data_IF_705357571734
#
_entry.id   IF_705357571734
#
_cell.length_a   1.000
_cell.length_b   1.000
_cell.length_c   1.000
_cell.angle_alpha   90.00
_cell.angle_beta   90.00
_cell.angle_gamma   90.00
#
_symmetry.space_group_name_H-M   'P 1'
#
loop_
_entity.id
_entity.type
_entity.pdbx_description
1 polymer ?
#
# COMPACT_ATOMS: atom_id res chain seq x y z
N UNK A 1 -5.40 4.84 -31.79
CA UNK A 1 -7.43 4.02 -31.74
C UNK A 1 -7.09 4.15 -29.94
N UNK A 2 -7.91 4.95 -29.11
CA UNK A 2 -7.79 5.08 -27.61
C UNK A 2 -8.02 3.37 -27.44
N UNK A 3 -7.19 3.13 -26.16
CA UNK A 3 -7.64 1.67 -25.34
C UNK A 3 -8.97 2.01 -24.75
N UNK A 4 -10.05 1.43 -25.28
CA UNK A 4 -11.01 1.56 -24.88
C UNK A 4 -11.17 0.41 -23.55
N UNK A 5 -11.41 0.27 -22.05
CA UNK A 5 -11.46 -0.61 -21.16
C UNK A 5 -12.64 -0.90 -20.98
N UNK A 6 -12.86 -2.06 -21.18
CA UNK A 6 -14.43 -2.52 -20.86
C UNK A 6 -14.46 -2.65 -19.26
N UNK A 7 -15.68 -2.52 -18.16
CA UNK A 7 -16.21 -3.11 -16.91
C UNK A 7 -15.79 -4.56 -17.33
N UNK A 8 -16.21 -5.41 -15.70
CA UNK A 8 -16.21 -6.64 -15.99
C UNK A 8 -17.84 -7.08 -16.28
N UNK A 9 -18.61 -6.29 -15.97
CA UNK A 9 -20.00 -6.17 -16.06
C UNK A 9 -20.17 -6.24 -17.75
N UNK A 10 -19.61 -5.33 -18.33
CA UNK A 10 -19.73 -5.33 -19.77
C UNK A 10 -18.87 -6.18 -20.25
N UNK A 11 -18.01 -6.89 -19.70
CA UNK A 11 -17.09 -8.19 -20.31
C UNK A 11 -18.03 -9.32 -20.35
N UNK A 12 -18.59 -9.42 -19.13
CA UNK A 12 -19.36 -10.65 -19.00
C UNK A 12 -20.95 -10.87 -19.97
N UNK A 13 -21.44 -9.55 -19.84
CA UNK A 13 -22.29 -9.58 -20.98
C UNK A 13 -22.51 -9.84 -22.42
N UNK A 14 -21.04 -9.22 -22.89
CA UNK A 14 -20.59 -9.73 -24.15
C UNK A 14 -19.98 -11.01 -24.46
N UNK A 15 -19.71 -11.71 -23.19
CA UNK A 15 -19.28 -13.28 -23.38
C UNK A 15 -21.19 -13.80 -23.40
N UNK A 16 -21.91 -13.93 -22.30
CA UNK A 16 -22.88 -14.37 -22.20
C UNK A 16 -23.78 -14.35 -23.36
N UNK A 17 -23.98 -12.74 -24.00
CA UNK A 17 -24.87 -12.71 -25.30
C UNK A 17 -23.75 -13.23 -26.48
N UNK A 18 -22.68 -13.94 -26.49
CA UNK A 18 -22.12 -14.23 -27.52
C UNK A 18 -21.95 -15.96 -27.74
N UNK A 19 -22.18 -16.04 -26.13
CA UNK A 19 -22.28 -17.92 -25.87
C UNK A 19 -24.10 -17.98 -26.07
N UNK A 20 -25.08 -17.45 -26.06
CA UNK A 20 -26.01 -17.54 -26.38
C UNK A 20 -26.65 -17.24 -27.91
N UNK A 21 -25.92 -16.34 -28.70
CA UNK A 21 -26.55 -15.80 -30.17
C UNK A 21 -25.38 -16.44 -31.24
N UNK A 22 -24.09 -16.53 -30.77
CA UNK A 22 -23.14 -16.98 -31.69
C UNK A 22 -22.69 -16.12 -32.82
N UNK A 23 -23.08 -14.75 -32.68
CA UNK A 23 -23.03 -13.52 -33.32
C UNK A 23 -22.57 -12.37 -32.69
N UNK A 24 -21.50 -11.81 -33.45
CA UNK A 24 -20.95 -10.88 -32.74
C UNK A 24 -21.77 -9.15 -33.68
N UNK A 25 -22.67 -9.51 -34.08
CA UNK A 25 -23.59 -8.46 -34.86
C UNK A 25 -24.72 -8.54 -33.93
N UNK A 26 -25.29 -9.24 -33.09
CA UNK A 26 -26.44 -9.45 -32.38
C UNK A 26 -25.36 -9.04 -30.98
N UNK A 27 -24.34 -9.14 -30.51
CA UNK A 27 -23.93 -8.74 -29.04
C UNK A 27 -23.64 -7.33 -29.32
N UNK A 28 -23.22 -6.51 -30.29
CA UNK A 28 -23.07 -5.05 -30.49
C UNK A 28 -24.41 -4.46 -30.92
N UNK A 29 -25.23 -4.69 -31.17
CA UNK A 29 -26.71 -4.58 -31.11
C UNK A 29 -27.36 -4.53 -29.61
N UNK A 30 -27.09 -5.33 -29.03
CA UNK A 30 -27.40 -5.63 -27.92
C UNK A 30 -27.05 -4.67 -26.75
N UNK A 31 -25.58 -4.86 -26.97
CA UNK A 31 -24.62 -3.97 -26.08
C UNK A 31 -25.10 -2.41 -26.31
N UNK A 32 -24.79 -1.78 -27.82
CA UNK A 32 -25.23 -0.41 -27.72
C UNK A 32 -26.79 0.00 -26.83
N UNK A 33 -27.76 -0.95 -27.27
CA UNK A 33 -29.01 -0.53 -26.34
C UNK A 33 -29.01 -0.69 -24.54
N UNK A 34 -28.30 -1.93 -24.18
CA UNK A 34 -28.12 -1.89 -22.89
C UNK A 34 -27.08 -0.91 -22.26
N UNK A 35 -26.12 -0.66 -22.84
CA UNK A 35 -24.50 0.47 -22.58
C UNK A 35 -24.79 2.03 -23.21
N UNK A 36 -25.92 2.79 -23.44
CA UNK A 36 -26.00 3.65 -24.63
C UNK A 36 -25.13 4.83 -24.20
N UNK A 37 -23.74 5.13 -23.15
CA UNK A 37 -23.03 6.18 -23.03
C UNK A 37 -21.39 5.38 -23.17
N UNK A 38 -21.09 4.24 -23.52
CA UNK A 38 -20.41 3.28 -23.75
C UNK A 38 -19.73 3.41 -24.92
N UNK A 39 -17.90 3.19 -25.54
CA UNK A 39 -17.76 3.01 -26.88
C UNK A 39 -17.90 1.37 -26.89
N UNK A 40 -19.09 1.36 -28.44
CA UNK A 40 -19.51 0.10 -28.79
C UNK A 40 -18.32 -0.68 -28.96
N UNK A 41 -18.21 -2.01 -28.35
CA UNK A 41 -16.97 -3.11 -28.61
C UNK A 41 -17.23 -3.39 -29.87
N UNK A 42 -15.54 -3.16 -30.24
CA UNK A 42 -14.91 -3.84 -32.06
C UNK A 42 -15.26 -5.27 -32.31
N UNK A 43 -15.29 -5.78 -33.65
CA UNK A 43 -15.61 -7.23 -33.60
C UNK A 43 -14.36 -8.00 -33.01
N UNK A 44 -12.95 -7.67 -33.24
CA UNK A 44 -11.88 -7.81 -32.73
C UNK A 44 -11.77 -8.08 -31.02
N UNK A 45 -12.00 -7.35 -30.23
CA UNK A 45 -12.70 -7.19 -28.94
C UNK A 45 -13.47 -7.74 -28.29
N UNK A 46 -14.49 -8.40 -29.10
CA UNK A 46 -15.28 -9.50 -28.55
C UNK A 46 -14.94 -10.69 -29.12
N UNK A 47 -14.28 -11.26 -29.68
CA UNK A 47 -13.66 -12.29 -29.77
C UNK A 47 -12.38 -12.41 -29.02
N UNK A 48 -11.83 -11.16 -28.62
CA UNK A 48 -10.64 -11.31 -28.02
C UNK A 48 -11.15 -11.87 -26.52
N UNK A 49 -11.87 -11.45 -26.25
CA UNK A 49 -12.39 -11.80 -24.69
C UNK A 49 -13.36 -12.91 -24.86
N UNK A 50 -14.07 -13.71 -25.75
CA UNK A 50 -14.46 -14.92 -25.89
C UNK A 50 -13.56 -15.95 -25.88
N UNK A 51 -12.02 -15.86 -26.40
CA UNK A 51 -11.27 -16.67 -26.96
C UNK A 51 -10.31 -16.54 -25.40
N UNK A 52 -9.85 -15.44 -24.93
CA UNK A 52 -9.66 -15.44 -23.29
C UNK A 52 -10.47 -15.98 -22.22
N UNK A 53 -11.39 -15.82 -22.40
CA UNK A 53 -12.38 -17.10 -21.91
C UNK A 53 -12.33 -18.70 -21.71
N UNK A 54 -12.40 -18.85 -22.99
CA UNK A 54 -11.68 -19.87 -23.12
C UNK A 54 -11.04 -21.33 -23.12
N UNK A 55 -10.18 -19.93 -23.16
CA UNK A 55 -8.37 -20.62 -22.85
C UNK A 55 -8.42 -20.20 -21.59
N UNK A 56 -8.60 -19.56 -20.54
CA UNK A 56 -8.02 -18.98 -19.32
C UNK A 56 -9.05 -19.61 -18.52
N UNK A 57 -10.56 -19.58 -18.62
CA UNK A 57 -11.41 -19.53 -17.96
C UNK A 57 -11.97 -17.74 -16.96
N UNK A 58 -10.74 -16.87 -17.48
CA UNK A 58 -10.78 -15.17 -16.68
C UNK A 58 -11.57 -14.69 -17.73
N UNK A 59 -12.05 -13.32 -17.31
CA UNK A 59 -12.80 -11.89 -17.55
C UNK A 59 -11.92 -11.21 -17.16
N UNK A 60 -10.74 -11.31 -16.55
CA UNK A 60 -10.45 -10.32 -15.53
C UNK A 60 -8.86 -9.89 -16.41
N UNK A 61 -8.42 -8.96 -16.54
CA UNK A 61 -7.53 -8.34 -16.86
C UNK A 61 -6.03 -8.79 -16.43
N UNK A 62 -5.20 -9.13 -17.16
CA UNK A 62 -3.69 -9.67 -16.97
C UNK A 62 -3.72 -8.66 -15.82
N UNK A 63 -3.41 -8.60 -14.84
CA UNK A 63 -2.87 -7.52 -13.88
C UNK A 63 -1.41 -7.36 -14.47
N UNK A 64 -1.26 -6.38 -14.32
CA UNK A 64 0.40 -5.56 -14.84
C UNK A 64 1.06 -5.95 -13.60
N UNK A 65 1.61 -6.65 -14.10
CA UNK A 65 2.88 -7.34 -13.40
C UNK A 65 3.88 -5.84 -13.02
N UNK A 66 3.75 -5.03 -11.96
CA UNK A 66 4.71 -3.94 -11.85
C UNK A 66 5.70 -4.72 -11.82
N UNK A 67 7.28 -4.25 -12.50
CA UNK A 67 8.38 -4.46 -13.28
C UNK A 67 8.69 -5.23 -11.46
N UNK A 68 9.38 -6.06 -11.10
CA UNK A 68 9.78 -6.42 -10.01
C UNK A 68 11.04 -5.63 -9.94
N UNK A 69 11.19 -4.96 -8.93
CA UNK A 69 12.33 -4.16 -8.72
C UNK A 69 13.58 -4.79 -8.97
N UNK A 70 14.18 -4.67 -9.64
CA UNK A 70 15.60 -5.16 -10.64
C UNK A 70 16.50 -5.09 -9.42
N UNK A 71 16.44 -3.90 -9.02
CA UNK A 71 17.59 -3.24 -7.61
C UNK A 71 17.90 -4.37 -6.55
N UNK A 72 16.16 -4.68 -6.18
CA UNK A 72 16.03 -5.80 -4.58
C UNK A 72 15.88 -7.30 -4.95
N UNK A 73 17.31 -7.73 -5.38
CA UNK A 73 16.82 -9.33 -5.45
C UNK A 73 17.09 -10.04 -4.06
N UNK A 74 16.80 -11.19 -3.83
CA UNK A 74 16.53 -11.78 -2.92
C UNK A 74 18.03 -11.69 -1.96
N UNK A 75 19.10 -11.71 -2.68
CA UNK A 75 19.92 -11.79 -1.96
C UNK A 75 20.53 -10.58 -1.12
N UNK A 76 20.27 -9.08 -1.96
CA UNK A 76 20.76 -8.32 -1.09
C UNK A 76 19.17 -7.81 -0.16
N UNK A 77 18.10 -7.97 -0.34
CA UNK A 77 17.44 -8.43 1.17
C UNK A 77 18.17 -9.26 1.82
N UNK A 78 18.80 -10.19 1.90
CA UNK A 78 19.20 -11.24 2.70
C UNK A 78 20.48 -10.10 3.31
N UNK A 79 21.11 -9.94 2.12
CA UNK A 79 22.66 -8.95 3.26
C UNK A 79 22.45 -7.48 4.09
N UNK A 80 21.14 -6.90 3.33
CA UNK A 80 20.23 -5.83 4.19
C UNK A 80 20.05 -6.57 5.68
N UNK A 81 19.10 -7.55 5.83
CA UNK A 81 18.68 -8.14 6.89
C UNK A 81 20.30 -8.51 8.23
N UNK A 82 20.90 -9.38 7.25
CA UNK A 82 22.11 -9.93 8.82
C UNK A 82 23.03 -8.45 8.79
N UNK A 83 22.84 -7.47 8.28
CA UNK A 83 23.67 -6.29 8.23
C UNK A 83 22.88 -5.79 9.61
N UNK A 84 21.71 -5.41 9.30
CA UNK A 84 20.55 -5.15 10.57
C UNK A 84 20.46 -5.38 11.90
N UNK A 85 20.20 -6.60 11.72
CA UNK A 85 20.38 -8.20 12.70
C UNK A 85 21.65 -7.79 13.72
N UNK A 86 22.96 -7.63 13.00
CA UNK A 86 24.10 -7.44 13.74
C UNK A 86 24.31 -6.15 14.22
N UNK A 87 23.96 -5.14 13.24
CA UNK A 87 24.01 -3.87 14.21
C UNK A 87 22.65 -2.88 13.51
N UNK A 88 21.78 -3.08 15.12
CA UNK A 88 20.38 -2.13 14.54
C UNK A 88 20.47 -0.77 14.40
N UNK A 89 21.75 -0.19 15.11
CA UNK A 89 21.57 1.30 15.16
C UNK A 89 22.27 1.89 13.90
N UNK A 90 22.72 1.26 12.63
CA UNK A 90 23.31 1.43 12.19
C UNK A 90 22.11 2.46 10.91
N UNK A 91 22.50 3.41 10.33
CA UNK A 91 21.70 4.02 9.86
C UNK A 91 21.76 3.71 8.14
N UNK A 92 19.89 3.29 7.98
CA UNK A 92 20.33 3.50 6.40
C UNK A 92 20.99 3.97 5.62
N UNK A 93 21.15 5.20 5.51
CA UNK A 93 22.48 6.09 4.40
C UNK A 93 23.76 4.84 4.55
N UNK A 94 24.05 4.71 5.69
CA UNK A 94 25.52 3.48 5.45
C UNK A 94 25.09 2.19 5.15
N UNK A 95 24.45 1.40 5.93
CA UNK A 95 23.64 -0.08 5.05
C UNK A 95 24.11 0.17 3.35
N UNK A 96 22.83 1.36 2.61
CA UNK A 96 22.67 1.70 1.59
C UNK A 96 24.51 1.83 0.79
N UNK A 97 25.52 2.50 1.42
CA UNK A 97 26.31 2.68 0.70
C UNK A 97 27.49 1.39 0.92
N UNK A 98 27.06 0.67 2.05
CA UNK A 98 27.72 -0.51 2.27
C UNK A 98 27.92 -1.78 1.16
N UNK A 99 26.04 -1.83 1.24
CA UNK A 99 25.62 -2.79 -0.11
C UNK A 99 25.18 -2.34 -1.22
N UNK A 100 25.69 -0.80 -1.67
CA UNK A 100 25.79 -0.69 -3.30
C UNK A 100 24.51 -0.23 -3.74
N UNK A 101 23.12 0.07 -2.56
CA UNK A 101 22.11 0.23 -3.31
C UNK A 101 21.63 1.54 -2.50
N UNK A 102 20.45 2.25 -3.77
CA UNK A 102 20.36 3.48 -3.09
C UNK A 102 19.35 3.65 -1.80
N UNK A 103 19.31 4.51 -0.96
CA UNK A 103 18.44 4.91 0.45
C UNK A 103 17.57 4.60 0.62
N UNK A 104 16.44 4.72 -0.90
CA UNK A 104 15.00 4.74 -1.00
C UNK A 104 14.93 3.03 -1.04
N UNK A 105 15.69 2.28 -1.88
CA UNK A 105 15.67 1.11 -1.68
C UNK A 105 15.75 0.38 -0.83
N UNK A 106 16.57 0.31 0.11
CA UNK A 106 17.52 0.78 1.28
C UNK A 106 16.38 0.56 2.61
N UNK A 107 15.25 1.54 2.23
CA UNK A 107 14.21 2.00 3.44
C UNK A 107 12.93 0.84 2.62
N UNK A 108 12.87 1.03 1.33
CA UNK A 108 11.61 -0.15 1.20
C UNK A 108 11.85 -1.40 1.53
N UNK A 109 13.26 -2.08 1.15
CA UNK A 109 14.34 -3.50 1.71
C UNK A 109 13.36 -3.49 3.75
N UNK A 110 13.71 -2.47 3.93
CA UNK A 110 13.36 -2.64 5.30
C UNK A 110 11.64 -2.62 5.47
N UNK A 111 11.14 -2.10 4.88
CA UNK A 111 9.81 -2.10 4.86
C UNK A 111 9.22 -3.68 4.55
N UNK A 112 9.68 -4.53 3.57
CA UNK A 112 9.83 -5.71 2.82
C UNK A 112 9.77 -6.91 3.97
N UNK A 113 10.99 -6.48 4.97
CA UNK A 113 11.23 -7.03 5.43
C UNK A 113 10.70 -6.87 7.43
N UNK A 114 9.67 -6.60 7.20
CA UNK A 114 9.11 -5.78 8.18
C UNK A 114 9.73 -5.71 9.64
N UNK A 115 10.66 -5.14 9.16
CA UNK A 115 11.64 -4.47 10.53
C UNK A 115 11.31 -2.59 10.69
N UNK A 116 10.76 -3.16 12.10
CA UNK A 116 10.81 -1.63 12.60
C UNK A 116 11.98 -0.50 12.74
N UNK A 117 11.22 0.60 12.14
CA UNK A 117 12.34 1.64 12.26
C UNK A 117 12.90 1.82 13.48
N UNK A 118 14.50 2.08 13.84
CA UNK A 118 15.10 2.07 14.84
C UNK A 118 15.14 3.34 15.28
N UNK A 119 14.06 4.11 16.27
CA UNK A 119 14.16 4.98 16.98
C UNK A 119 14.88 5.44 17.56
N UNK A 120 16.00 6.19 17.40
CA UNK A 120 17.48 7.01 18.00
C UNK A 120 17.05 8.02 18.54
N UNK A 121 16.02 7.82 19.52
CA UNK A 121 16.04 8.95 20.60
C UNK A 121 17.23 9.36 20.86
N UNK A 122 17.88 10.61 20.56
CA UNK A 122 19.05 11.09 20.34
C UNK A 122 18.68 11.94 22.30
N UNK A 123 18.93 11.09 23.07
CA UNK A 123 19.07 11.73 24.24
C UNK A 123 20.61 12.43 24.79
N UNK A 124 20.55 13.55 24.21
CA UNK A 124 21.79 14.30 24.52
C UNK A 124 21.77 14.57 25.97
N UNK A 125 22.91 14.09 27.03
CA UNK A 125 23.12 14.00 28.24
C UNK A 125 23.37 15.28 28.68
N UNK A 126 22.32 16.73 28.89
CA UNK A 126 22.61 18.06 29.26
C UNK A 126 23.75 17.92 29.87
N UNK A 127 24.62 18.55 29.53
CA UNK A 127 26.27 18.92 30.24
C UNK A 127 25.57 20.12 31.21
N UNK A 128 26.40 19.72 32.52
CA UNK A 128 26.13 20.95 33.39
C UNK A 128 25.94 22.51 33.24
N UNK A 129 27.35 22.51 31.70
CA UNK A 129 27.57 24.35 31.13
C UNK A 129 26.22 24.13 30.06
N UNK A 130 25.74 23.43 29.70
CA UNK A 130 24.54 23.30 28.65
C UNK A 130 23.54 25.14 29.12
N UNK A 131 23.00 24.86 30.36
CA UNK A 131 21.85 26.01 30.44
C UNK A 131 22.91 27.10 29.90
N UNK A 132 23.76 27.50 31.01
CA UNK A 132 24.53 28.69 30.33
C UNK A 132 25.31 29.18 28.76
N UNK A 133 25.10 27.95 28.47
CA UNK A 133 25.23 27.97 26.85
C UNK A 133 24.19 28.40 26.24
N UNK A 134 23.19 27.75 26.62
CA UNK A 134 22.07 28.34 26.06
C UNK A 134 21.41 29.59 26.20
N UNK A 135 21.56 29.75 27.63
CA UNK A 135 21.04 31.62 27.80
C UNK A 135 21.70 32.66 26.90
N UNK A 136 23.13 32.17 26.27
CA UNK A 136 24.13 33.13 25.64
C UNK A 136 23.55 32.97 24.38
N UNK A 137 22.91 31.71 24.26
CA UNK A 137 22.36 31.97 22.74
C UNK A 137 21.39 32.39 22.38
N UNK A 138 20.08 32.22 23.10
CA UNK A 138 19.21 32.88 23.36
C UNK A 138 19.49 34.31 24.01
N UNK A 139 19.89 34.69 24.09
CA UNK A 139 20.61 36.40 24.66
C UNK A 139 21.10 36.96 23.08
N UNK A 140 21.63 36.22 22.35
CA UNK A 140 22.06 36.57 21.04
C UNK A 140 21.48 36.80 19.88
N UNK A 141 20.15 35.79 20.05
CA UNK A 141 19.16 35.81 19.10
C UNK A 141 18.11 36.59 19.65
N UNK A 142 17.68 36.84 21.15
CA UNK A 142 16.96 38.64 21.25
C UNK A 142 17.30 39.82 20.31
N UNK A 143 18.59 39.85 20.25
CA UNK A 143 19.15 41.20 19.71
C UNK A 143 19.34 41.39 18.67
N UNK A 144 18.86 40.23 17.80
CA UNK A 144 18.63 40.52 16.36
C UNK A 144 17.26 40.58 15.82
N UNK A 145 16.82 40.55 17.29
CA UNK A 145 15.13 40.89 16.83
C UNK A 145 14.73 42.39 17.09
N UNK A 146 14.05 43.67 15.96
CA UNK A 146 14.08 44.68 15.95
C UNK A 146 12.88 44.46 17.13
N UNK A 147 13.21 45.43 17.71
CA UNK A 147 12.24 46.14 18.81
C UNK A 147 10.28 46.09 18.52
N UNK A 148 10.22 46.42 16.99
CA UNK A 148 9.02 46.80 16.91
C UNK A 148 8.09 45.42 16.39
N UNK A 149 8.67 44.31 16.60
CA UNK A 149 8.02 43.33 16.24
C UNK A 149 7.02 42.75 17.56
N UNK A 150 5.49 43.40 17.30
CA UNK A 150 4.33 43.40 18.12
C UNK A 150 4.24 41.73 18.75
N UNK A 151 5.18 41.19 19.69
CA UNK A 151 4.55 39.70 20.27
C UNK A 151 3.94 40.12 20.97
N UNK A 152 3.00 39.82 20.83
CA UNK A 152 1.58 39.79 21.98
C UNK A 152 2.02 39.05 23.11
N UNK A 153 1.78 39.89 23.80
CA UNK A 153 2.28 39.56 25.51
C UNK A 153 1.85 37.94 25.90
N UNK A 154 2.46 37.13 25.71
CA UNK A 154 2.52 35.83 26.43
C UNK A 154 3.65 36.15 27.83
N UNK A 155 3.08 36.23 28.58
CA UNK A 155 3.71 36.23 29.85
C UNK A 155 4.16 34.75 30.15
N UNK A 156 5.79 34.66 30.05
CA UNK A 156 6.14 33.69 30.64
C UNK A 156 6.00 33.78 32.17
N UNK A 157 5.74 33.00 32.92
CA UNK A 157 5.35 32.86 34.33
C UNK A 157 6.98 32.34 35.02
N UNK A 158 8.01 33.52 35.21
CA UNK A 158 8.71 32.34 35.70
C UNK A 158 8.72 32.34 37.59
N UNK A 159 8.52 30.66 37.27
CA UNK A 159 8.28 29.90 38.42
C UNK A 159 9.89 29.68 38.74
N UNK A 160 10.46 30.54 39.91
CA UNK A 160 11.43 30.09 41.02
C UNK A 160 12.08 28.34 40.88
N UNK A 161 13.10 28.15 41.23
CA UNK A 161 13.05 26.57 41.61
C UNK A 161 12.59 26.65 43.70
N UNK A 162 11.90 26.08 43.82
CA UNK A 162 12.02 25.64 45.23
C UNK A 162 12.58 24.67 45.79
N UNK A 163 13.94 25.07 46.61
CA UNK A 163 14.77 24.17 47.50
C UNK A 163 13.74 23.51 48.48
N UNK A 164 13.23 22.39 47.96
CA UNK A 164 13.26 21.19 49.20
C UNK A 164 12.25 20.41 48.81
N UNK A 165 12.93 18.96 49.82
CA UNK A 165 12.51 17.68 49.87
C UNK A 165 12.99 16.52 48.67
N UNK A 166 13.92 16.01 48.88
CA UNK A 166 14.24 14.81 49.01
C UNK A 166 12.39 13.95 49.76
N UNK A 167 12.29 12.68 48.59
CA UNK A 167 11.81 11.30 49.12
C UNK A 167 11.51 10.61 47.95
N UNK A 168 12.64 9.59 47.76
CA UNK A 168 12.65 8.55 47.34
C UNK A 168 11.93 7.16 47.90
N UNK A 169 10.76 7.18 47.91
CA UNK A 169 10.39 5.60 48.14
C UNK A 169 9.69 5.21 47.06
N UNK A 170 10.81 3.76 47.27
CA UNK A 170 10.42 2.29 45.84
C UNK A 170 9.08 2.13 46.27
N UNK A 171 8.46 1.79 45.16
CA UNK A 171 7.13 0.64 45.36
C UNK A 171 7.26 -0.30 43.95
N UNK A 172 7.39 -1.45 43.86
CA UNK A 172 7.68 -2.14 42.26
C UNK A 172 6.03 -2.04 41.46
N UNK A 173 6.71 -2.17 40.61
CA UNK A 173 5.34 -2.63 39.27
C UNK A 173 4.59 -4.17 39.82
N UNK A 174 3.27 -3.95 39.84
CA UNK A 174 2.57 -5.35 39.85
C UNK A 174 2.03 -5.62 38.24
N UNK A 175 2.49 -6.86 38.47
CA UNK A 175 2.07 -7.89 37.21
C UNK A 175 0.91 -7.48 36.99
N UNK A 176 0.67 -7.52 34.95
CA UNK A 176 -0.37 -7.16 34.28
C UNK A 176 -0.41 -9.03 33.85
N UNK A 177 -1.57 -9.49 34.02
CA UNK A 177 -1.89 -10.64 33.50
C UNK A 177 -2.18 -10.45 31.92
N UNK A 178 -2.13 -11.95 31.15
CA UNK A 178 -2.26 -12.05 29.81
C UNK A 178 -4.01 -12.22 29.53
N UNK A 179 -4.18 -11.37 28.86
CA UNK A 179 -5.71 -11.89 27.77
C UNK A 179 -5.92 -13.41 27.08
N UNK A 180 -7.16 -13.80 28.12
CA UNK A 180 -7.53 -14.82 26.91
C UNK A 180 -8.45 -14.43 25.55
N UNK A 181 -8.15 -15.20 24.63
CA UNK A 181 -8.54 -15.42 23.13
C UNK A 181 -9.26 -16.27 22.83
N UNK A 182 -10.84 -16.46 23.14
CA UNK A 182 -11.76 -17.35 22.25
C UNK A 182 -11.23 -16.96 20.95
N UNK A 183 -11.43 -18.49 20.78
CA UNK A 183 -12.61 -18.24 19.06
C UNK A 183 -12.09 -19.27 18.02
N UNK A 184 -11.89 -20.01 17.67
CA UNK A 184 -11.85 -21.29 16.73
C UNK A 184 -13.57 -21.68 16.11
N UNK A 185 -13.77 -21.38 14.96
CA UNK A 185 -14.46 -21.25 14.20
C UNK A 185 -14.44 -21.90 12.72
N UNK A 186 -15.04 -23.02 12.71
CA UNK A 186 -14.85 -23.75 11.51
C UNK A 186 -15.58 -23.48 9.76
N UNK A 187 -14.71 -23.43 8.78
CA UNK A 187 -15.03 -23.23 7.91
C UNK A 187 -15.97 -24.10 7.21
N UNK A 188 -17.46 -23.84 7.41
CA UNK A 188 -18.56 -24.86 6.56
C UNK A 188 -18.12 -25.38 4.60
N UNK A 189 -17.82 -26.36 4.45
CA UNK A 189 -17.41 -26.52 3.03
C UNK A 189 -19.35 -26.50 2.19
N UNK A 190 -19.44 -25.16 1.35
CA UNK A 190 -20.49 -25.44 0.97
C UNK A 190 -19.99 -26.15 -0.57
N UNK A 191 -20.63 -27.34 -0.69
CA UNK A 191 -20.52 -27.98 -1.89
C UNK A 191 -21.45 -27.41 -2.86
N UNK A 192 -20.86 -27.09 -4.20
CA UNK A 192 -22.40 -26.86 -5.46
C UNK A 192 -22.28 -28.04 -6.15
N UNK A 193 -23.57 -27.80 -7.07
CA UNK A 193 -23.93 -29.01 -7.86
C UNK A 193 -23.36 -28.61 -9.37
N UNK A 194 -23.03 -29.76 -9.71
CA UNK A 194 -22.02 -29.77 -10.94
C UNK A 194 -23.32 -29.86 -11.90
N UNK A 195 -23.67 -28.74 -12.84
CA UNK A 195 -24.09 -28.44 -14.39
C UNK A 195 -23.01 -29.11 -15.18
N UNK A 196 -24.12 -30.40 -15.77
CA UNK A 196 -24.06 -30.81 -17.08
C UNK A 196 -23.66 -29.66 -18.56
N UNK A 197 -23.13 -29.86 -19.06
CA UNK A 197 -22.86 -29.52 -20.77
C UNK A 197 -24.00 -29.90 -21.67
N UNK A 198 -24.93 -29.15 -21.83
CA UNK A 198 -25.48 -28.81 -23.38
C UNK A 198 -25.26 -28.31 -24.45
N UNK A 199 -24.35 -29.10 -25.39
CA UNK A 199 -24.57 -28.91 -26.93
C UNK A 199 -25.76 -28.26 -27.41
N UNK A 200 -25.85 -27.50 -27.80
CA UNK A 200 -26.38 -27.50 -29.60
C UNK A 200 -26.75 -26.22 -30.16
N UNK A 201 -26.83 -25.48 -30.47
CA UNK A 201 -26.97 -23.90 -31.60
C UNK A 201 -26.01 -22.99 -32.17
N UNK A 202 -25.39 -23.70 -33.19
CA UNK A 202 -24.41 -22.67 -33.95
C UNK A 202 -25.02 -22.86 -35.55
N UNK A 203 -26.25 -22.41 -36.28
CA UNK A 203 -26.77 -22.40 -37.28
C UNK A 203 -28.34 -21.14 -38.31
N UNK A 204 -28.24 -20.60 -37.31
CA UNK A 204 -28.43 -19.24 -37.59
C UNK A 204 -27.92 -17.84 -37.82
N UNK A 205 -27.34 -17.78 -38.82
CA UNK A 205 -26.63 -16.64 -38.82
C UNK A 205 -26.22 -17.11 -40.27
N UNK A 206 -26.72 -17.17 -41.52
CA UNK A 206 -26.43 -16.99 -42.62
C UNK A 206 -27.93 -16.54 -43.71
N UNK A 207 -27.73 -15.34 -44.08
CA UNK A 207 -28.58 -14.86 -45.30
C UNK A 207 -30.10 -14.26 -44.77
N UNK A 208 -30.17 -13.02 -45.10
CA UNK A 208 -31.17 -12.13 -45.67
C UNK A 208 -30.48 -10.73 -45.82
N UNK A 209 -29.99 -10.17 -47.09
CA UNK A 209 -30.17 -8.87 -47.37
C UNK A 209 -30.59 -8.76 -48.56
N UNK A 210 -31.91 -8.06 -48.64
CA UNK A 210 -32.21 -7.83 -49.93
C UNK A 210 -31.17 -7.18 -50.51
#
# INVERSE_FOLDING_TARGET
MPRVRYTLEQRLFMYDTYVKSGCVRTVRRRFAHKFKNVTIPHRKTIHAIVNKVRQTGSLLDKRRTVSKCRVLTEEKLDEIGARLEHFPQKSLRLIAQETGISKTSARNATILLNLKPNKTAVVHKLQSCDPANRGIHVGKLRAYIPPTAVWRRMEFVNTEPDTDSERFLTSPPSGSQPNNIKTEEEPVLMTFPVMRSESEERSKCKQHNP
#
